data_IF_670202603670
#
_entry.id   IF_670202603670
#
_cell.length_a   1.000
_cell.length_b   1.000
_cell.length_c   1.000
_cell.angle_alpha   90.00
_cell.angle_beta   90.00
_cell.angle_gamma   90.00
#
_symmetry.space_group_name_H-M   'P 1'
#
loop_
_entity.id
_entity.type
_entity.pdbx_description
1 polymer ?
#
# COMPACT_ATOMS: atom_id res chain seq x y z
N UNK A 1 16.53 -1.24 17.15
CA UNK A 1 14.92 -0.44 17.08
C UNK A 1 14.79 0.90 17.03
N UNK A 2 13.78 1.03 15.77
CA UNK A 2 13.63 2.41 15.60
C UNK A 2 12.30 2.97 16.00
N UNK A 3 12.04 4.25 17.08
CA UNK A 3 10.41 4.19 17.17
C UNK A 3 10.22 5.88 16.01
N UNK A 4 9.19 5.69 16.06
CA UNK A 4 8.73 6.84 15.16
C UNK A 4 7.24 7.20 15.66
N UNK A 5 7.23 8.83 15.94
CA UNK A 5 6.16 9.28 17.04
C UNK A 5 4.84 9.95 15.64
N UNK A 6 3.75 9.26 15.91
CA UNK A 6 2.51 10.31 14.68
C UNK A 6 2.10 10.73 15.78
N UNK A 7 1.43 12.18 15.34
CA UNK A 7 0.38 13.00 15.62
C UNK A 7 -1.04 12.54 14.49
N UNK A 8 -1.88 11.93 15.65
CA UNK A 8 -3.03 11.51 14.58
C UNK A 8 -4.27 12.08 15.30
N UNK A 9 -5.15 12.34 15.20
CA UNK A 9 -6.46 12.92 15.87
C UNK A 9 -7.21 11.90 16.28
N UNK A 10 -7.56 12.22 17.07
CA UNK A 10 -8.38 11.24 18.17
C UNK A 10 -9.24 10.35 17.82
N UNK A 11 -10.15 10.86 16.65
CA UNK A 11 -11.42 10.38 15.45
C UNK A 11 -10.10 8.94 14.83
N UNK A 12 -9.28 9.56 14.47
CA UNK A 12 -8.73 8.44 13.51
C UNK A 12 -7.80 7.27 14.13
N UNK A 13 -7.28 7.91 15.41
CA UNK A 13 -6.61 6.51 16.29
C UNK A 13 -7.86 5.61 16.86
N UNK A 14 -9.11 5.97 17.44
CA UNK A 14 -9.96 5.49 18.00
C UNK A 14 -10.51 4.37 16.58
N UNK A 15 -10.64 4.98 15.59
CA UNK A 15 -11.00 4.00 14.01
C UNK A 15 -9.87 3.03 14.00
N UNK A 16 -8.27 3.53 14.12
CA UNK A 16 -7.29 2.03 14.19
C UNK A 16 -7.67 1.17 15.35
N UNK A 17 -7.82 1.75 16.79
CA UNK A 17 -8.04 0.77 17.43
C UNK A 17 -9.71 -0.09 17.15
N UNK A 18 -10.22 0.72 17.02
CA UNK A 18 -11.85 -0.38 16.28
C UNK A 18 -11.31 -1.40 15.27
N UNK A 19 -10.55 -1.22 14.54
CA UNK A 19 -10.05 -1.85 13.31
C UNK A 19 -9.25 -3.07 13.94
N UNK A 20 -7.97 -2.87 14.54
CA UNK A 20 -7.64 -3.74 15.47
C UNK A 20 -8.32 -4.92 16.15
N UNK A 21 -9.30 -4.20 16.63
CA UNK A 21 -10.31 -5.00 17.58
C UNK A 21 -11.04 -6.28 16.89
N UNK A 22 -11.38 -5.39 15.95
CA UNK A 22 -12.36 -6.54 14.63
C UNK A 22 -11.66 -7.67 14.10
N UNK A 23 -10.39 -7.44 13.94
CA UNK A 23 -9.24 -8.06 13.80
C UNK A 23 -8.70 -9.21 15.05
N UNK A 24 -8.76 -8.89 16.64
CA UNK A 24 -8.07 -9.52 17.92
C UNK A 24 -7.14 -9.69 17.69
N UNK A 25 -6.29 -8.25 17.32
CA UNK A 25 -4.83 -7.73 17.32
C UNK A 25 -4.31 -6.65 17.69
N UNK A 26 -3.56 -6.75 18.92
CA UNK A 26 -2.81 -5.27 19.06
C UNK A 26 -2.95 -4.37 17.59
N UNK A 27 -3.33 -2.97 17.88
CA UNK A 27 -2.49 -2.01 17.11
C UNK A 27 -1.25 -2.02 16.09
N UNK A 28 -0.03 -2.04 17.39
CA UNK A 28 0.94 -2.51 16.71
C UNK A 28 1.04 -3.27 15.59
N UNK A 29 0.26 -5.07 15.86
CA UNK A 29 0.67 -5.56 15.15
C UNK A 29 -0.10 -5.05 13.55
N UNK A 30 -1.40 -4.51 14.13
CA UNK A 30 -2.30 -4.24 12.65
C UNK A 30 -1.29 -2.95 11.71
N UNK A 31 -0.65 -1.87 12.91
CA UNK A 31 -0.12 -1.02 11.99
C UNK A 31 1.45 -1.62 11.39
N UNK A 32 1.90 -2.48 11.97
CA UNK A 32 2.79 -3.00 11.43
C UNK A 32 2.60 -3.65 10.04
N UNK A 33 1.85 -4.57 10.38
CA UNK A 33 1.27 -5.66 8.98
C UNK A 33 1.19 -5.00 8.00
N UNK A 34 0.26 -4.34 8.20
CA UNK A 34 0.08 -2.59 6.98
C UNK A 34 0.70 -1.91 6.19
N UNK A 35 2.20 -1.33 7.28
CA UNK A 35 3.13 -0.73 7.21
C UNK A 35 4.28 -1.86 5.99
N UNK A 36 4.47 -3.15 6.43
CA UNK A 36 5.00 -4.19 5.69
C UNK A 36 4.25 -4.86 4.05
N UNK A 37 3.31 -4.59 4.36
CA UNK A 37 2.05 -4.95 2.67
C UNK A 37 2.16 -3.94 2.13
N UNK A 38 2.27 -2.15 2.61
CA UNK A 38 2.40 -0.98 1.48
C UNK A 38 3.58 -0.54 1.13
N UNK A 39 4.99 -1.32 2.22
CA UNK A 39 6.02 -1.44 1.68
C UNK A 39 6.79 -2.28 0.28
N UNK A 40 5.42 -3.68 0.50
CA UNK A 40 5.76 -5.10 -0.27
C UNK A 40 4.91 -4.45 -1.61
N UNK A 41 3.75 -4.01 -1.50
CA UNK A 41 2.62 -3.31 -2.78
C UNK A 41 3.27 -2.17 -3.92
N UNK A 42 4.25 -1.37 -3.19
CA UNK A 42 5.06 -0.61 -3.66
C UNK A 42 6.48 -1.39 -4.81
N UNK A 43 6.33 -2.53 -4.83
CA UNK A 43 7.44 -3.01 -5.33
C UNK A 43 7.59 -3.92 -6.13
N UNK A 44 6.20 -4.28 -7.06
CA UNK A 44 6.47 -5.66 -8.10
C UNK A 44 5.70 -5.48 -9.18
N UNK A 45 4.72 -5.30 -8.96
CA UNK A 45 3.70 -5.47 -10.35
C UNK A 45 2.79 -4.85 -11.57
N UNK A 46 1.94 -3.80 -10.37
CA UNK A 46 1.13 -3.10 -11.31
C UNK A 46 1.43 -2.04 -11.61
N UNK A 47 2.74 -1.37 -11.63
CA UNK A 47 3.28 -0.21 -12.13
C UNK A 47 3.91 -1.18 -13.24
N UNK A 48 4.83 -2.12 -12.92
CA UNK A 48 5.33 -2.26 -14.31
C UNK A 48 4.67 -2.95 -14.90
N UNK A 49 3.45 -3.76 -14.86
CA UNK A 49 2.21 -3.89 -16.13
C UNK A 49 1.52 -2.87 -17.02
N UNK A 50 1.35 -2.24 -16.44
CA UNK A 50 0.73 -0.83 -16.66
C UNK A 50 2.01 0.00 -17.57
N UNK A 51 3.30 -0.27 -17.34
CA UNK A 51 4.27 0.73 -18.18
C UNK A 51 4.84 -0.25 -19.34
N UNK A 52 4.46 -1.92 -19.53
CA UNK A 52 4.48 -3.06 -20.21
C UNK A 52 3.20 -2.36 -21.32
N UNK A 53 1.88 -2.47 -21.01
CA UNK A 53 1.13 -2.75 -21.91
C UNK A 53 1.02 -1.35 -22.55
N UNK A 54 1.41 0.02 -22.14
CA UNK A 54 1.34 1.02 -22.49
C UNK A 54 2.40 1.64 -23.54
N UNK A 55 3.43 0.38 -23.18
CA UNK A 55 4.61 0.16 -24.11
C UNK A 55 4.15 -0.34 -25.52
N UNK A 56 3.52 -1.28 -25.62
CA UNK A 56 3.64 -2.20 -26.16
C UNK A 56 2.02 -2.04 -27.29
N UNK A 57 0.97 -0.68 -26.53
CA UNK A 57 0.11 -0.65 -27.41
C UNK A 57 1.01 0.93 -28.34
N UNK A 58 1.78 1.24 -27.61
CA UNK A 58 2.85 2.29 -28.37
C UNK A 58 3.19 1.54 -29.71
N UNK A 59 4.30 0.13 -29.23
CA UNK A 59 4.90 -0.19 -30.75
C UNK A 59 3.76 -0.57 -31.51
N UNK A 60 2.50 -1.11 -31.00
CA UNK A 60 1.90 -1.72 -32.32
C UNK A 60 0.98 -0.64 -32.85
N UNK A 61 1.11 0.86 -32.26
CA UNK A 61 0.21 1.95 -33.24
C UNK A 61 1.56 2.74 -34.05
N UNK A 62 2.04 2.22 -33.77
CA UNK A 62 3.29 2.67 -34.63
C UNK A 62 3.85 1.67 -36.22
N UNK A 63 3.48 0.46 -35.74
CA UNK A 63 3.78 -0.66 -36.99
C UNK A 63 2.55 -0.55 -37.87
N UNK A 64 1.55 -0.12 -37.47
CA UNK A 64 -0.12 0.03 -38.31
C UNK A 64 0.11 1.42 -39.24
N UNK A 65 1.02 2.47 -39.24
CA UNK A 65 0.86 3.57 -39.65
C UNK A 65 1.75 3.33 -40.66
#
# INVERSE_FOLDING_TARGET
MTSITLDLSDSQFQQLQDLAAVHGITLEVLLKVSLEDWLNSQKSEFVDAVNYVLTKNAELYQCLA
#
